data_IF_110241504662
#
_entry.id   IF_110241504662
#
_cell.length_a   1.000
_cell.length_b   1.000
_cell.length_c   1.000
_cell.angle_alpha   90.00
_cell.angle_beta   90.00
_cell.angle_gamma   90.00
#
_symmetry.space_group_name_H-M   'P 1'
#
loop_
_entity.id
_entity.type
_entity.pdbx_description
1 polymer ?
#
# COMPACT_ATOMS: atom_id res chain seq x y z
N UNK A 1 10.25 12.57 9.83
CA UNK A 1 9.86 12.66 8.26
C UNK A 1 10.07 11.70 7.43
N UNK A 2 8.82 11.55 7.23
CA UNK A 2 8.53 10.05 6.33
C UNK A 2 8.05 10.32 4.74
N UNK A 3 9.15 10.03 3.98
CA UNK A 3 8.49 10.54 2.25
C UNK A 3 8.07 9.13 1.79
N UNK A 4 7.22 9.18 1.01
CA UNK A 4 6.37 8.50 -0.04
C UNK A 4 5.76 8.87 -0.80
N UNK A 5 5.69 7.94 -2.08
CA UNK A 5 4.95 8.78 -3.08
C UNK A 5 4.08 7.66 -3.98
N UNK A 6 2.86 8.25 -3.91
CA UNK A 6 1.22 7.69 -4.04
C UNK A 6 0.83 7.58 -5.95
N UNK A 7 1.57 8.25 -7.30
CA UNK A 7 1.74 7.77 -8.18
C UNK A 7 2.00 6.58 -8.38
N UNK A 8 1.88 5.80 -9.66
CA UNK A 8 2.06 4.39 -10.05
C UNK A 8 2.58 5.02 -11.36
N UNK A 9 3.25 3.63 -12.07
CA UNK A 9 3.55 3.36 -13.63
C UNK A 9 2.15 3.04 -14.37
N UNK A 10 2.36 3.27 -15.80
CA UNK A 10 1.38 2.63 -16.57
C UNK A 10 1.68 1.00 -16.61
N UNK A 11 0.14 0.93 -16.84
CA UNK A 11 -0.19 -0.80 -16.50
C UNK A 11 0.14 -1.74 -17.96
N UNK A 12 0.65 -0.95 -18.87
CA UNK A 12 0.87 -1.52 -20.18
C UNK A 12 1.92 -2.60 -19.96
N UNK A 13 2.22 -3.56 -21.06
CA UNK A 13 1.05 -4.35 -21.59
C UNK A 13 -0.08 -5.00 -20.75
N UNK A 14 -1.20 -4.33 -20.74
CA UNK A 14 -2.23 -5.36 -20.59
C UNK A 14 -2.81 -6.27 -20.41
N UNK A 15 -2.60 -6.85 -21.87
CA UNK A 15 -2.84 -8.59 -21.81
C UNK A 15 -1.52 -9.63 -21.02
N UNK A 16 -0.67 -8.82 -20.58
CA UNK A 16 0.55 -9.48 -19.96
C UNK A 16 0.13 -9.63 -18.13
N UNK A 17 -1.11 -9.00 -17.65
CA UNK A 17 -1.64 -8.68 -16.67
C UNK A 17 -2.41 -10.49 -16.64
N UNK A 18 -1.99 -11.33 -15.41
CA UNK A 18 -3.05 -12.59 -14.89
C UNK A 18 -4.55 -11.74 -14.16
N UNK A 19 -4.30 -10.64 -13.37
CA UNK A 19 -5.68 -10.24 -12.89
C UNK A 19 -5.39 -8.64 -13.30
N UNK A 20 -6.70 -8.03 -13.16
CA UNK A 20 -7.01 -6.85 -13.61
C UNK A 20 -6.12 -5.61 -13.04
N UNK A 21 -5.28 -5.02 -13.07
CA UNK A 21 -4.00 -4.25 -12.57
C UNK A 21 -4.43 -2.84 -11.09
N UNK A 22 -5.88 -2.74 -11.41
CA UNK A 22 -6.59 -2.11 -10.37
C UNK A 22 -7.41 -2.70 -9.79
N UNK A 23 -7.74 -4.33 -9.49
CA UNK A 23 -8.89 -4.45 -8.87
C UNK A 23 -8.13 -5.21 -7.72
N UNK A 24 -7.31 -5.10 -7.26
CA UNK A 24 -6.04 -5.41 -5.71
C UNK A 24 -6.48 -6.83 -5.41
N UNK A 25 -6.35 -8.04 -6.68
CA UNK A 25 -6.82 -8.88 -6.08
C UNK A 25 -5.74 -9.99 -5.57
N UNK A 26 -6.90 -10.87 -4.35
CA UNK A 26 -6.08 -11.37 -3.52
C UNK A 26 -5.73 -12.49 -4.04
N UNK A 27 -4.62 -13.20 -4.09
CA UNK A 27 -4.60 -14.84 -4.71
C UNK A 27 -3.38 -15.45 -3.70
N UNK A 28 -3.65 -16.34 -2.88
CA UNK A 28 -2.44 -17.15 -2.49
C UNK A 28 -1.25 -16.38 -1.20
N UNK A 29 -2.69 -15.21 -0.70
CA UNK A 29 -2.02 -14.46 0.35
C UNK A 29 -0.90 -12.98 0.04
N UNK A 30 -1.04 -13.04 -1.46
CA UNK A 30 -0.59 -12.00 -2.19
C UNK A 30 -1.72 -11.08 -2.78
N UNK A 31 -1.30 -9.80 -3.01
CA UNK A 31 -1.77 -8.35 -3.94
C UNK A 31 -1.78 -8.13 -4.78
N UNK A 32 -2.45 -8.61 -5.92
CA UNK A 32 -1.76 -8.41 -7.23
C UNK A 32 -2.64 -7.04 -7.73
N UNK A 33 -1.99 -5.78 -7.74
CA UNK A 33 -2.14 -4.57 -8.44
C UNK A 33 -0.92 -3.93 -8.52
N UNK A 34 -1.29 -2.75 -9.95
CA UNK A 34 -0.32 -2.11 -10.13
C UNK A 34 -0.29 -0.65 -8.13
N UNK A 35 0.98 -0.50 -7.92
CA UNK A 35 1.03 0.54 -6.47
C UNK A 35 1.30 -0.50 -5.81
N UNK A 36 0.79 -1.89 -5.85
CA UNK A 36 0.51 -2.37 -4.43
C UNK A 36 1.98 -2.47 -3.76
N UNK A 37 3.28 -3.10 -4.25
CA UNK A 37 4.26 -3.05 -3.72
C UNK A 37 4.97 -1.69 -3.76
N UNK A 38 5.28 -0.87 -5.19
CA UNK A 38 5.71 0.03 -4.98
C UNK A 38 4.39 1.03 -5.99
N UNK A 39 4.03 1.98 -4.43
CA UNK A 39 4.53 2.31 -3.20
C UNK A 39 3.32 2.25 -1.78
N UNK A 40 1.88 1.89 -2.79
CA UNK A 40 0.88 1.85 -1.81
C UNK A 40 0.44 1.01 -0.63
N UNK A 41 1.22 -0.01 -0.75
CA UNK A 41 0.92 -1.23 0.44
C UNK A 41 1.89 -0.64 1.48
N UNK A 42 3.06 0.05 1.49
CA UNK A 42 4.13 0.17 2.26
C UNK A 42 3.51 1.71 2.74
N UNK A 43 2.86 2.55 2.33
CA UNK A 43 2.42 3.86 2.48
C UNK A 43 1.33 3.21 3.50
N UNK A 44 0.22 2.55 3.33
CA UNK A 44 -1.06 2.19 4.08
C UNK A 44 -0.39 1.61 5.05
N UNK A 45 0.58 0.94 5.39
CA UNK A 45 1.30 0.19 6.46
C UNK A 45 1.60 1.03 7.47
N UNK A 46 2.33 1.72 6.55
CA UNK A 46 2.58 3.31 7.94
C UNK A 46 1.60 3.73 8.48
N UNK A 47 0.51 4.23 8.11
CA UNK A 47 -0.71 4.75 8.42
C UNK A 47 -1.54 4.37 9.31
N UNK A 48 -1.04 2.47 8.99
CA UNK A 48 -1.83 2.22 10.19
C UNK A 48 -1.00 1.89 11.13
N UNK A 49 0.07 1.92 11.31
CA UNK A 49 0.82 1.63 12.51
C UNK A 49 0.48 3.06 13.69
N UNK A 50 0.52 4.11 12.70
CA UNK A 50 0.45 5.53 13.03
C UNK A 50 -1.03 5.37 13.72
N UNK A 51 -1.88 5.09 13.41
CA UNK A 51 -3.38 5.25 13.73
C UNK A 51 -3.51 3.92 14.57
N UNK A 52 -3.00 2.97 14.85
CA UNK A 52 -2.85 2.28 16.00
C UNK A 52 -1.96 2.84 16.95
N UNK A 53 -0.68 3.59 16.86
CA UNK A 53 -0.26 4.02 18.03
C UNK A 53 -1.05 5.39 18.71
N UNK A 54 -1.95 5.77 17.83
CA UNK A 54 -2.73 7.23 18.45
C UNK A 54 -3.93 6.60 19.28
N UNK A 55 -4.55 5.58 18.60
CA UNK A 55 -5.53 5.03 19.45
C UNK A 55 -5.03 4.14 20.74
N UNK A 56 -4.14 4.18 21.24
CA UNK A 56 -3.83 3.22 22.10
C UNK A 56 -2.58 3.96 23.25
N UNK A 57 -3.50 4.99 23.95
CA UNK A 57 -2.73 5.82 24.78
C UNK A 57 -1.86 7.16 24.45
N UNK A 58 -1.68 7.93 25.32
CA UNK A 58 -1.09 8.95 24.96
C UNK A 58 0.41 8.56 24.63
N UNK A 59 0.76 9.47 23.64
CA UNK A 59 2.36 9.06 23.56
C UNK A 59 2.61 9.95 25.08
N UNK A 60 3.97 9.36 25.24
CA UNK A 60 4.96 9.68 26.24
C UNK A 60 5.62 11.38 25.59
N UNK A 61 5.68 12.05 26.02
CA UNK A 61 5.73 13.31 25.70
C UNK A 61 6.55 13.19 26.69
N UNK A 62 8.00 13.58 26.23
CA UNK A 62 9.22 13.75 27.03
C UNK A 62 9.69 15.73 27.15
#
# INVERSE_FOLDING_TARGET
MVYKHYDVHPVDPLEEWLYPPFSATVFQGKIFARGAADNKGTLVARLFGLKKRLNTSALPCN
#
